data_IF_302868517235
#
_entry.id   IF_302868517235
#
_cell.length_a   1.000
_cell.length_b   1.000
_cell.length_c   1.000
_cell.angle_alpha   90.00
_cell.angle_beta   90.00
_cell.angle_gamma   90.00
#
_symmetry.space_group_name_H-M   'P 1'
#
loop_
_entity.id
_entity.type
_entity.pdbx_description
1 polymer ?
#
# COMPACT_ATOMS: atom_id res chain seq x y z
N UNK A 1 -19.38 -31.81 9.67
CA UNK A 1 -20.01 -30.49 9.35
C UNK A 1 -20.02 -30.66 7.67
N UNK A 2 -20.93 -29.77 7.15
CA UNK A 2 -20.83 -30.02 5.49
C UNK A 2 -19.95 -28.35 5.18
N UNK A 3 -18.64 -28.37 4.92
CA UNK A 3 -17.83 -27.24 4.48
C UNK A 3 -19.01 -27.42 3.32
N UNK A 4 -19.94 -26.17 3.37
CA UNK A 4 -20.26 -24.77 2.22
C UNK A 4 -19.39 -24.50 1.61
N UNK A 5 -18.85 -25.32 0.07
CA UNK A 5 -17.47 -24.64 -0.59
C UNK A 5 -18.21 -23.41 -1.23
N UNK A 6 -18.22 -22.17 -0.99
CA UNK A 6 -18.68 -20.92 -1.45
C UNK A 6 -18.03 -21.07 -2.92
N UNK A 7 -18.99 -21.20 -3.81
CA UNK A 7 -18.99 -21.02 -4.97
C UNK A 7 -17.84 -20.13 -5.71
N UNK A 8 -16.54 -20.56 -6.04
CA UNK A 8 -15.51 -19.93 -6.25
C UNK A 8 -16.27 -18.73 -7.74
N UNK A 9 -16.33 -17.92 -7.49
CA UNK A 9 -16.73 -17.20 -8.73
C UNK A 9 -15.34 -16.82 -9.43
N UNK A 10 -15.19 -17.52 -9.93
CA UNK A 10 -14.63 -17.36 -11.62
C UNK A 10 -14.51 -16.58 -12.67
N UNK A 11 -14.84 -15.40 -12.32
CA UNK A 11 -14.92 -14.66 -13.61
C UNK A 11 -14.12 -13.67 -13.12
N UNK A 12 -13.41 -13.46 -14.50
CA UNK A 12 -12.47 -12.89 -14.77
C UNK A 12 -12.72 -11.26 -15.21
N UNK A 13 -14.57 -10.86 -14.86
CA UNK A 13 -14.40 -9.32 -15.05
C UNK A 13 -14.30 -8.86 -14.21
N UNK A 14 -13.89 -9.66 -12.25
CA UNK A 14 -13.27 -8.55 -11.63
C UNK A 14 -12.00 -9.11 -10.92
N UNK A 15 -11.29 -8.30 -10.83
CA UNK A 15 -10.03 -8.50 -9.73
C UNK A 15 -10.10 -8.28 -8.24
N UNK A 16 -9.49 -9.15 -7.28
CA UNK A 16 -9.00 -8.68 -5.76
C UNK A 16 -8.12 -7.62 -6.24
N UNK A 17 -8.57 -5.88 -5.04
CA UNK A 17 -7.23 -4.70 -5.56
C UNK A 17 -6.88 -4.69 -3.94
N UNK A 18 -7.84 -5.24 -3.02
CA UNK A 18 -7.23 -4.73 -1.29
C UNK A 18 -8.20 -5.35 -0.31
N UNK A 19 -8.10 -5.68 0.85
CA UNK A 19 -8.97 -5.24 1.77
C UNK A 19 -8.84 -4.26 2.57
N UNK A 20 -10.12 -3.68 3.46
CA UNK A 20 -9.92 -2.52 4.09
C UNK A 20 -11.28 -2.43 5.05
N UNK A 21 -11.34 -1.60 5.82
CA UNK A 21 -12.71 -1.80 6.67
C UNK A 21 -13.24 -0.47 6.36
N UNK A 22 -14.00 -0.34 5.66
CA UNK A 22 -14.84 0.65 4.80
C UNK A 22 -15.55 1.68 4.85
N UNK A 23 -16.41 0.54 6.36
CA UNK A 23 -17.52 1.45 6.85
C UNK A 23 -17.20 1.90 8.73
N UNK A 24 -16.13 1.38 8.92
CA UNK A 24 -15.29 1.83 10.36
C UNK A 24 -16.33 0.84 11.48
N UNK A 25 -15.83 -0.79 10.95
CA UNK A 25 -16.96 -1.26 11.70
C UNK A 25 -15.69 -2.65 12.46
N UNK A 26 -14.70 -2.49 12.21
CA UNK A 26 -13.58 -3.38 12.86
C UNK A 26 -13.26 -4.37 11.83
N UNK A 27 -14.09 -4.67 11.09
CA UNK A 27 -13.55 -5.89 9.77
C UNK A 27 -13.46 -5.18 8.76
N UNK A 28 -12.31 -5.78 7.71
CA UNK A 28 -11.95 -5.78 6.70
C UNK A 28 -12.61 -5.73 5.48
N UNK A 29 -12.88 -4.89 4.78
CA UNK A 29 -14.23 -5.20 4.15
C UNK A 29 -13.14 -5.64 2.24
N UNK A 30 -14.13 -6.04 1.06
CA UNK A 30 -12.92 -6.61 0.50
C UNK A 30 -13.40 -5.49 -1.34
N UNK A 31 -12.44 -5.25 -1.69
CA UNK A 31 -12.38 -4.22 -2.89
C UNK A 31 -12.32 -5.04 -4.06
N UNK A 32 -12.95 -4.82 -4.61
CA UNK A 32 -13.04 -5.42 -6.27
C UNK A 32 -12.82 -4.65 -7.39
N UNK A 33 -12.07 -4.66 -8.45
CA UNK A 33 -12.49 -3.85 -9.19
C UNK A 33 -12.65 -4.85 -10.84
N UNK A 34 -13.45 -4.01 -11.67
CA UNK A 34 -14.13 -4.56 -12.88
C UNK A 34 -13.34 -4.30 -14.25
N UNK A 35 -12.13 -5.14 -14.24
CA UNK A 35 -11.23 -5.36 -15.63
C UNK A 35 -11.84 -4.96 -17.00
N UNK A 36 -13.50 -4.76 -17.42
CA UNK A 36 -13.35 -4.28 -18.50
C UNK A 36 -14.24 -2.34 -17.82
N UNK A 37 -15.07 -2.55 -17.05
CA UNK A 37 -15.13 -1.13 -17.50
C UNK A 37 -14.57 0.02 -16.06
N UNK A 38 -13.55 -0.82 -15.36
CA UNK A 38 -12.86 0.21 -14.38
C UNK A 38 -13.55 0.30 -13.31
N UNK A 39 -14.90 0.10 -13.37
CA UNK A 39 -15.55 0.30 -12.14
C UNK A 39 -15.33 0.08 -10.88
N UNK A 40 -15.88 -0.05 -10.07
CA UNK A 40 -15.37 -0.96 -8.24
C UNK A 40 -16.61 -1.35 -7.59
N UNK A 41 -16.54 -2.34 -7.10
CA UNK A 41 -17.67 -3.23 -5.89
C UNK A 41 -16.56 -3.13 -4.68
N UNK A 42 -17.48 -2.73 -3.63
CA UNK A 42 -16.68 -3.53 -2.34
C UNK A 42 -18.15 -4.92 -1.96
N UNK A 43 -17.86 -5.87 -1.37
CA UNK A 43 -18.02 -7.27 -0.26
C UNK A 43 -17.83 -6.36 1.45
N UNK A 44 -19.07 -6.24 1.85
CA UNK A 44 -19.02 -5.69 3.04
C UNK A 44 -18.85 -7.18 4.11
N UNK A 45 -18.03 -7.12 5.12
CA UNK A 45 -17.90 -8.30 5.88
C UNK A 45 -18.03 -7.81 7.22
N UNK A 46 -18.74 -9.01 7.84
CA UNK A 46 -18.88 -8.49 9.27
C UNK A 46 -18.63 -10.00 9.63
N UNK A 47 -18.03 -10.20 11.10
CA UNK A 47 -17.34 -11.28 11.50
C UNK A 47 -17.08 -12.07 10.98
N UNK A 48 -16.15 -11.79 9.89
CA UNK A 48 -15.66 -12.85 8.23
C UNK A 48 -16.96 -13.28 7.65
N UNK A 49 -18.02 -13.00 7.67
CA UNK A 49 -19.08 -13.35 6.68
C UNK A 49 -19.23 -12.02 5.64
N UNK A 50 -19.62 -12.61 4.49
CA UNK A 50 -20.38 -11.29 3.90
C UNK A 50 -21.66 -10.98 3.93
N UNK A 51 -21.88 -9.67 4.82
CA UNK A 51 -23.31 -9.43 4.74
C UNK A 51 -23.57 -8.40 3.91
N UNK A 52 -23.51 -8.11 2.77
CA UNK A 52 -23.75 -7.25 1.54
C UNK A 52 -22.44 -6.89 0.03
N UNK A 53 -22.86 -6.42 -0.46
CA UNK A 53 -22.05 -6.00 -1.84
C UNK A 53 -22.65 -4.58 -2.88
N UNK A 54 -21.53 -3.65 -2.19
CA UNK A 54 -22.75 -2.19 -3.31
C UNK A 54 -21.48 -1.82 -3.84
N UNK A 55 -22.19 -1.26 -5.30
CA UNK A 55 -21.35 -0.14 -5.96
C UNK A 55 -19.85 0.92 -5.03
N UNK A 56 -19.07 1.28 -5.26
CA UNK A 56 -17.73 1.50 -4.61
C UNK A 56 -17.36 2.85 -5.72
N UNK A 57 -17.64 4.01 -4.91
CA UNK A 57 -17.46 4.90 -6.04
C UNK A 57 -15.93 5.60 -6.42
N UNK A 58 -15.19 5.34 -6.63
CA UNK A 58 -13.96 5.41 -7.05
C UNK A 58 -13.44 6.08 -8.28
N UNK A 59 -12.41 6.47 -8.90
CA UNK A 59 -12.28 7.11 -10.43
C UNK A 59 -12.43 5.77 -11.01
N UNK A 60 -13.58 5.60 -11.75
CA UNK A 60 -13.28 4.92 -13.28
C UNK A 60 -12.49 5.01 -14.35
N UNK A 61 -11.36 4.44 -14.25
CA UNK A 61 -10.29 5.08 -15.35
C UNK A 61 -9.48 3.55 -15.86
N UNK A 62 -9.14 2.94 -17.12
CA UNK A 62 -8.44 2.44 -17.38
C UNK A 62 -7.06 2.68 -17.19
N UNK A 63 -6.43 4.07 -16.82
CA UNK A 63 -5.18 4.76 -16.76
C UNK A 63 -5.06 4.73 -15.27
N UNK A 64 -5.84 4.84 -14.15
CA UNK A 64 -5.98 5.07 -12.59
C UNK A 64 -6.01 3.76 -12.10
N UNK A 65 -5.18 2.83 -11.48
CA UNK A 65 -5.00 1.46 -10.90
C UNK A 65 -4.76 1.81 -9.55
N UNK A 66 -5.66 0.59 -8.65
CA UNK A 66 -5.48 0.82 -7.35
C UNK A 66 -3.26 1.27 -7.10
N UNK A 67 -3.12 1.44 -6.11
CA UNK A 67 -1.47 1.67 -5.59
C UNK A 67 -1.42 1.66 -4.33
N UNK A 68 -2.31 2.49 -3.32
CA UNK A 68 -1.87 1.87 -1.80
C UNK A 68 -3.55 2.33 -1.37
N UNK A 69 -3.55 1.54 -0.04
CA UNK A 69 -4.72 1.82 1.21
C UNK A 69 -3.12 2.73 2.15
N UNK A 70 -4.04 3.55 3.66
CA UNK A 70 -3.50 3.84 4.47
C UNK A 70 -4.54 5.17 4.72
N UNK A 71 -4.04 5.35 5.96
CA UNK A 71 -4.79 6.47 7.19
C UNK A 71 -4.13 8.26 5.95
N UNK A 72 -4.20 8.93 5.05
CA UNK A 72 -3.71 9.60 4.18
C UNK A 72 -4.20 11.29 5.13
N UNK A 73 -5.41 11.55 6.04
CA UNK A 73 -5.77 12.50 6.29
C UNK A 73 -5.45 12.44 7.86
N UNK A 74 -5.28 11.66 8.44
CA UNK A 74 -5.15 11.50 9.77
C UNK A 74 -6.57 11.14 10.79
N UNK A 75 -6.97 10.36 10.38
CA UNK A 75 -8.43 10.22 10.60
C UNK A 75 -8.92 8.68 11.59
N UNK A 76 -7.52 8.20 11.66
CA UNK A 76 -7.28 6.66 12.00
C UNK A 76 -8.18 5.43 11.04
N UNK A 77 -8.23 5.80 9.81
CA UNK A 77 -9.37 5.07 8.94
C UNK A 77 -8.36 4.92 6.99
N UNK A 78 -8.48 3.23 7.15
CA UNK A 78 -8.25 3.47 5.48
C UNK A 78 -8.77 4.67 4.01
N UNK A 79 -7.46 5.01 4.18
CA UNK A 79 -8.17 5.74 2.36
C UNK A 79 -7.66 4.97 1.40
N UNK A 80 -7.89 5.70 0.00
CA UNK A 80 -7.23 5.21 -0.91
C UNK A 80 -6.81 5.90 -1.67
N UNK A 81 -5.78 5.40 -2.17
CA UNK A 81 -4.72 5.94 -3.39
C UNK A 81 -5.41 5.10 -4.63
N UNK A 82 -5.44 5.95 -5.67
CA UNK A 82 -5.22 5.48 -7.16
C UNK A 82 -4.19 6.25 -7.77
N UNK A 83 -3.17 5.59 -8.31
CA UNK A 83 -2.20 6.05 -9.35
C UNK A 83 -2.49 6.05 -11.03
N UNK A 84 -2.54 7.16 -11.86
CA UNK A 84 -2.49 6.73 -13.10
C UNK A 84 -0.71 6.08 -13.57
N UNK A 85 -1.30 4.93 -14.37
CA UNK A 85 0.16 4.01 -14.94
C UNK A 85 0.92 5.03 -15.74
N UNK A 86 0.31 6.00 -16.87
CA UNK A 86 0.97 6.68 -17.89
C UNK A 86 1.74 7.63 -16.97
N UNK A 87 0.97 8.38 -16.13
CA UNK A 87 1.40 10.02 -15.85
C UNK A 87 2.21 9.66 -14.47
N UNK A 88 2.05 8.37 -13.73
CA UNK A 88 2.42 8.95 -12.01
C UNK A 88 1.31 9.45 -11.11
N UNK A 89 0.67 10.91 -11.72
CA UNK A 89 -0.39 11.28 -10.92
C UNK A 89 -1.35 10.47 -9.92
N UNK A 90 -1.58 10.81 -8.63
CA UNK A 90 -2.29 10.40 -7.97
C UNK A 90 -3.34 11.14 -7.96
N UNK A 91 -4.62 10.31 -6.99
CA UNK A 91 -6.25 10.46 -6.97
C UNK A 91 -5.86 9.72 -5.39
N UNK A 92 -6.45 10.51 -4.62
CA UNK A 92 -6.81 10.20 -2.90
C UNK A 92 -8.43 10.36 -3.00
N UNK A 93 -8.76 9.20 -2.00
CA UNK A 93 -10.36 9.09 -1.95
C UNK A 93 -10.09 8.76 -0.33
N UNK A 94 -10.87 9.92 -0.02
CA UNK A 94 -11.13 9.73 1.92
C UNK A 94 -11.86 9.04 1.63
N UNK A 95 -11.59 7.31 2.71
CA UNK A 95 -13.13 6.87 2.82
C UNK A 95 -13.64 6.43 4.29
N UNK A 96 -15.03 7.23 4.23
CA UNK A 96 -15.69 7.18 5.68
C UNK A 96 -17.20 6.57 5.52
N UNK A 97 -17.47 6.05 6.29
CA UNK A 97 -19.07 5.77 6.52
C UNK A 97 -19.38 4.75 5.41
N UNK A 98 -18.55 3.46 4.59
CA UNK A 98 -18.90 3.11 3.36
C UNK A 98 -18.81 3.73 2.48
N UNK A 99 -18.50 4.86 1.85
CA UNK A 99 -18.46 5.61 0.80
C UNK A 99 -16.95 5.89 0.59
N UNK A 100 -16.48 6.46 -0.48
CA UNK A 100 -15.51 7.38 -1.19
C UNK A 100 -15.56 8.77 -1.63
N UNK A 101 -15.13 9.30 -0.87
CA UNK A 101 -15.20 11.20 -1.54
C UNK A 101 -13.65 11.17 -2.02
N UNK A 102 -13.43 11.97 -2.74
CA UNK A 102 -12.32 12.58 -4.37
C UNK A 102 -11.99 13.65 -3.58
N UNK A 103 -10.80 13.48 -2.63
CA UNK A 103 -9.95 14.50 -2.43
C UNK A 103 -8.84 14.94 -3.07
N UNK A 104 -8.02 16.34 -2.78
CA UNK A 104 -7.14 17.18 -3.35
C UNK A 104 -6.48 15.93 -3.79
N UNK A 105 -6.33 15.34 -5.37
CA UNK A 105 -5.18 14.27 -5.26
C UNK A 105 -3.70 15.01 -5.40
N UNK A 106 -2.81 14.43 -4.67
CA UNK A 106 -1.54 14.43 -4.17
C UNK A 106 -0.92 15.13 -5.89
N UNK A 107 0.37 15.80 -5.57
CA UNK A 107 0.76 16.73 -6.65
C UNK A 107 1.52 15.69 -7.36
N UNK A 108 1.89 15.49 -8.82
CA UNK A 108 2.40 14.52 -9.38
C UNK A 108 3.59 14.06 -9.19
N UNK A 109 3.61 13.10 -8.00
CA UNK A 109 5.13 12.19 -8.13
C UNK A 109 5.85 11.45 -9.64
N UNK A 110 7.12 11.53 -10.07
CA UNK A 110 7.57 10.88 -10.80
C UNK A 110 6.80 9.86 -11.94
N UNK A 111 7.01 9.66 -13.13
CA UNK A 111 6.49 9.08 -14.00
C UNK A 111 6.07 7.52 -13.61
N UNK A 112 4.50 6.91 -13.68
CA UNK A 112 4.77 5.59 -13.35
C UNK A 112 6.00 4.74 -13.77
N UNK A 113 6.28 4.64 -14.48
CA UNK A 113 7.62 3.85 -15.67
C UNK A 113 8.80 3.80 -14.22
N UNK A 114 9.09 5.26 -13.93
CA UNK A 114 10.36 5.06 -13.31
C UNK A 114 10.15 5.10 -11.72
N UNK A 115 9.30 4.93 -11.22
CA UNK A 115 9.08 5.02 -9.14
C UNK A 115 8.03 4.26 -9.37
N UNK A 116 8.24 2.63 -8.57
CA UNK A 116 6.82 1.99 -8.39
C UNK A 116 6.65 2.33 -7.02
N UNK A 117 5.79 2.76 -6.47
CA UNK A 117 5.07 2.38 -5.05
C UNK A 117 5.02 1.19 -4.41
N UNK A 118 5.51 0.88 -2.88
CA UNK A 118 5.96 -0.30 -2.51
C UNK A 118 4.94 -0.47 -1.24
N UNK A 119 4.94 0.87 -0.19
CA UNK A 119 3.63 0.45 0.24
C UNK A 119 3.59 2.06 0.54
N UNK A 120 2.52 2.40 1.42
CA UNK A 120 2.16 3.58 2.35
C UNK A 120 1.91 3.50 3.74
N UNK A 121 2.74 3.80 4.66
CA UNK A 121 3.11 4.02 6.18
C UNK A 121 3.12 5.21 6.48
N UNK A 122 2.70 5.48 7.91
CA UNK A 122 3.49 6.69 8.31
C UNK A 122 4.93 6.35 9.09
N UNK A 123 5.92 7.25 7.88
CA UNK A 123 7.22 6.79 8.43
C UNK A 123 7.65 7.96 9.63
N UNK A 124 7.31 9.04 9.98
CA UNK A 124 7.47 10.09 10.09
C UNK A 124 6.63 10.19 11.69
N UNK A 125 5.72 9.37 12.35
CA UNK A 125 5.09 9.94 13.24
C UNK A 125 4.33 10.28 13.25
N UNK A 126 3.67 11.27 11.80
CA UNK A 126 2.79 12.59 12.40
C UNK A 126 1.50 12.01 12.27
N UNK A 127 0.87 10.56 12.57
CA UNK A 127 -0.30 10.10 12.25
C UNK A 127 -0.89 9.93 10.57
N UNK A 128 -0.04 10.16 9.89
CA UNK A 128 -0.57 9.73 8.31
C UNK A 128 0.17 8.91 7.61
N UNK A 129 -0.28 8.49 6.57
CA UNK A 129 0.44 7.63 5.83
C UNK A 129 1.33 8.23 4.89
N UNK A 130 2.69 8.14 4.72
CA UNK A 130 3.35 8.49 3.80
C UNK A 130 3.95 7.73 2.55
N UNK A 131 4.60 7.37 1.94
CA UNK A 131 5.11 7.02 0.57
C UNK A 131 6.44 6.14 0.80
N UNK A 132 6.51 4.69 0.39
CA UNK A 132 8.36 4.57 0.01
C UNK A 132 7.73 3.99 -1.44
N UNK A 133 8.77 4.88 -2.38
CA UNK A 133 8.61 4.46 -3.57
C UNK A 133 10.72 3.80 -4.30
N UNK A 134 10.24 2.69 -4.98
CA UNK A 134 11.72 2.45 -5.68
C UNK A 134 11.72 2.68 -6.84
N UNK A 135 12.80 3.50 -7.54
CA UNK A 135 13.35 3.56 -8.40
C UNK A 135 13.69 2.75 -9.54
N UNK A 136 12.92 2.26 -10.71
CA UNK A 136 13.11 0.78 -11.24
C UNK A 136 14.21 0.49 -12.47
N UNK A 137 14.89 1.72 -12.16
CA UNK A 137 16.51 1.45 -12.91
C UNK A 137 17.33 1.23 -11.84
N UNK A 138 17.37 2.01 -10.87
CA UNK A 138 18.39 1.86 -9.80
C UNK A 138 18.22 1.43 -8.52
N UNK A 139 17.19 0.47 -8.53
CA UNK A 139 16.87 -0.24 -7.03
C UNK A 139 16.79 0.93 -5.79
N UNK A 140 17.01 2.38 -6.08
CA UNK A 140 16.89 3.40 -4.92
C UNK A 140 15.41 3.36 -4.13
N UNK A 141 15.67 3.45 -3.03
CA UNK A 141 14.35 3.84 -2.17
C UNK A 141 14.32 5.28 -1.75
N UNK A 142 13.16 5.47 -1.55
CA UNK A 142 12.72 7.06 -1.40
C UNK A 142 11.57 7.05 -0.59
N UNK A 143 11.49 7.50 0.42
CA UNK A 143 10.39 8.62 1.46
C UNK A 143 9.95 9.32 0.59
N UNK A 144 8.89 9.74 0.41
CA UNK A 144 8.16 10.90 0.74
C UNK A 144 7.02 11.30 1.45
N UNK A 145 7.01 12.48 2.14
CA UNK A 145 6.18 12.39 3.09
C UNK A 145 5.08 13.27 2.83
N UNK A 146 4.19 13.09 3.28
CA UNK A 146 2.79 13.37 2.60
C UNK A 146 2.46 14.49 3.96
N UNK A 147 2.74 16.11 3.32
CA UNK A 147 1.88 16.80 4.62
C UNK A 147 0.87 17.92 3.65
N UNK A 148 -0.45 17.88 4.18
CA UNK A 148 -1.91 18.36 3.48
C UNK A 148 -1.90 17.87 2.06
N UNK A 149 -1.69 16.41 1.90
CA UNK A 149 -2.03 16.19 0.58
C UNK A 149 -0.32 16.82 -0.44
N UNK A 150 0.31 17.23 0.05
CA UNK A 150 1.81 17.52 -0.73
C UNK A 150 2.74 17.18 -0.46
N UNK A 151 3.11 16.42 -1.91
CA UNK A 151 4.27 15.53 -1.02
C UNK A 151 5.60 16.57 -1.04
N UNK A 152 5.75 16.32 0.28
CA UNK A 152 7.20 16.89 0.81
C UNK A 152 8.65 15.48 0.49
N UNK A 153 9.35 15.66 -0.37
CA UNK A 153 10.59 14.52 -0.71
C UNK A 153 11.32 14.94 0.75
N UNK A 154 11.27 13.72 1.15
CA UNK A 154 12.68 13.43 1.63
C UNK A 154 13.72 13.21 0.96
N UNK A 155 15.03 13.26 0.83
CA UNK A 155 16.07 12.35 0.29
C UNK A 155 16.13 10.94 -0.02
N UNK A 156 16.80 10.28 -0.79
CA UNK A 156 16.40 9.17 -1.26
C UNK A 156 17.21 8.61 0.71
N UNK A 157 16.72 7.15 0.79
CA UNK A 157 17.12 6.02 1.40
C UNK A 157 18.14 5.62 1.08
N UNK A 158 19.31 6.11 1.88
CA UNK A 158 20.88 4.70 1.96
C UNK A 158 20.60 3.86 2.31
N UNK A 159 18.99 2.81 1.69
CA UNK A 159 18.77 1.27 1.59
C UNK A 159 20.04 1.29 0.37
N UNK A 160 20.20 -0.36 0.53
CA UNK A 160 21.15 -0.83 -0.49
C UNK A 160 20.49 -0.55 -2.08
N UNK A 161 21.38 0.56 -2.42
CA UNK A 161 20.95 0.66 -3.94
C UNK A 161 21.29 -0.30 -4.88
N UNK A 162 20.45 -1.70 -4.57
CA UNK A 162 20.64 -2.72 -5.41
C UNK A 162 19.89 -3.59 -5.94
N UNK A 163 19.33 -3.91 -6.78
CA UNK A 163 18.02 -4.42 -8.04
C UNK A 163 18.14 -5.72 -6.67
N UNK A 164 18.77 -6.41 -5.84
CA UNK A 164 19.14 -7.50 -5.17
C UNK A 164 18.07 -7.33 -4.00
N UNK A 165 17.73 -6.12 -3.50
CA UNK A 165 16.83 -5.69 -2.19
C UNK A 165 15.55 -5.66 -2.46
N UNK A 166 14.44 -6.36 -2.40
CA UNK A 166 13.36 -6.52 -2.23
C UNK A 166 12.61 -5.66 -0.88
N UNK A 167 11.64 -4.57 -1.20
CA UNK A 167 10.89 -4.32 0.07
C UNK A 167 10.01 -5.92 0.70
N UNK A 168 10.00 -5.74 1.87
CA UNK A 168 9.49 -7.05 2.53
C UNK A 168 7.84 -6.59 3.22
N UNK A 169 8.36 -5.73 4.11
CA UNK A 169 7.35 -5.41 5.05
C UNK A 169 7.61 -4.13 5.63
N UNK A 170 6.74 -3.20 6.01
CA UNK A 170 6.42 -2.26 6.74
C UNK A 170 6.05 -2.87 8.19
N UNK A 171 6.46 -2.56 9.05
CA UNK A 171 6.14 -2.85 10.95
C UNK A 171 6.52 -1.53 11.77
N UNK A 172 6.31 -1.55 12.91
CA UNK A 172 6.94 -0.72 14.14
C UNK A 172 7.77 -1.60 15.00
N UNK A 173 9.03 -1.99 14.55
CA UNK A 173 9.76 -3.05 15.41
C UNK A 173 10.15 -2.40 16.40
N UNK A 174 10.37 -1.16 16.89
CA UNK A 174 10.68 -0.81 18.06
C UNK A 174 10.15 0.12 19.11
N UNK A 175 8.51 0.15 18.79
CA UNK A 175 7.82 0.60 19.49
C UNK A 175 7.34 2.00 19.28
N UNK A 176 8.38 3.02 18.83
CA UNK A 176 8.52 4.57 18.33
C UNK A 176 7.21 5.09 17.62
N UNK A 177 6.10 4.31 16.99
CA UNK A 177 5.22 4.62 16.14
C UNK A 177 5.73 5.10 14.43
N UNK A 178 7.30 4.79 14.59
CA UNK A 178 7.69 5.52 13.02
C UNK A 178 7.50 4.00 12.63
N UNK A 179 6.72 3.85 11.05
CA UNK A 179 7.00 2.35 10.15
C UNK A 179 8.68 2.45 9.53
N UNK A 180 9.42 1.43 10.60
CA UNK A 180 10.06 0.48 9.44
C UNK A 180 10.57 -0.01 8.47
N UNK A 181 11.14 0.01 7.49
CA UNK A 181 11.53 -0.70 6.81
C UNK A 181 12.12 -2.44 6.86
N UNK A 182 10.92 -3.06 6.27
CA UNK A 182 12.40 -4.69 5.96
C UNK A 182 12.23 -4.68 4.94
N UNK A 183 13.61 -5.14 4.39
CA UNK A 183 14.21 -5.37 3.21
C UNK A 183 14.95 -6.97 3.44
N UNK A 184 14.17 -7.51 1.90
CA UNK A 184 15.35 -9.19 2.01
C UNK A 184 15.94 -8.87 0.77
N UNK A 185 17.17 -9.72 0.85
CA UNK A 185 18.47 -9.87 -0.57
C UNK A 185 17.79 -11.05 -1.38
N UNK A 186 16.85 -10.58 -2.17
CA UNK A 186 16.97 -12.13 -3.00
C UNK A 186 17.49 -12.71 -3.39
N UNK A 187 19.42 -12.19 -3.99
CA UNK A 187 20.27 -12.86 -4.21
C UNK A 187 20.83 -14.45 -2.91
N UNK A 188 20.76 -13.60 -1.76
CA UNK A 188 21.18 -14.85 -0.38
C UNK A 188 20.20 -15.08 0.70
N UNK A 189 19.16 -14.20 0.08
CA UNK A 189 18.26 -14.38 1.44
C UNK A 189 18.41 -13.09 2.32
N UNK A 190 19.54 -12.56 2.80
CA UNK A 190 19.44 -12.03 4.50
C UNK A 190 18.47 -10.91 4.01
N UNK A 191 18.48 -10.62 5.61
CA UNK A 191 16.87 -10.04 5.77
C UNK A 191 17.48 -8.76 6.54
N UNK A 192 17.26 -7.87 6.47
CA UNK A 192 17.12 -6.22 7.13
C UNK A 192 16.23 -5.21 7.32
N UNK A 193 16.20 -5.11 8.84
CA UNK A 193 15.99 -4.22 9.44
C UNK A 193 15.91 -2.90 9.42
N UNK A 194 15.80 -1.56 8.58
CA UNK A 194 16.20 -0.54 8.62
C UNK A 194 14.99 0.86 9.71
N UNK A 195 15.92 0.81 11.03
CA UNK A 195 15.00 2.02 11.71
C UNK A 195 14.35 2.98 10.96
N UNK A 196 13.46 3.39 11.06
CA UNK A 196 12.92 4.95 10.57
C UNK A 196 12.82 6.26 12.23
N UNK A 197 12.98 7.02 11.83
CA UNK A 197 12.74 8.37 12.47
C UNK A 197 12.33 8.98 11.76
N UNK A 198 11.46 10.41 12.84
CA UNK A 198 10.93 11.25 11.63
C UNK A 198 11.19 11.05 9.72
N UNK A 199 11.28 10.17 8.77
CA UNK A 199 11.12 9.61 7.93
C UNK A 199 12.63 9.74 7.28
N UNK A 200 13.67 9.33 8.32
CA UNK A 200 15.11 8.90 8.05
C UNK A 200 15.44 8.09 8.40
N UNK A 201 16.50 7.48 8.09
CA UNK A 201 16.86 6.19 8.66
C UNK A 201 17.90 6.39 10.02
N UNK A 202 17.35 5.88 10.82
CA UNK A 202 17.74 6.17 12.09
C UNK A 202 18.95 4.78 13.19
N UNK A 203 18.60 3.36 12.00
CA UNK A 203 19.50 2.25 11.99
C UNK A 203 19.22 1.26 11.05
N UNK A 204 20.13 0.52 11.51
CA UNK A 204 20.20 -0.98 10.59
C UNK A 204 20.47 -2.11 10.85
N UNK A 205 19.77 -3.50 11.30
CA UNK A 205 20.13 -4.35 11.76
C UNK A 205 19.51 -5.84 11.11
N UNK A 206 20.54 -6.57 10.45
CA UNK A 206 20.97 -7.88 9.98
C UNK A 206 20.02 -9.17 10.51
N UNK A 207 18.89 -9.36 10.24
CA UNK A 207 18.30 -10.53 11.32
C UNK A 207 18.75 -11.52 10.07
N UNK A 208 19.21 -12.53 11.55
CA UNK A 208 19.69 -14.08 10.93
C UNK A 208 18.81 -14.96 10.20
N UNK A 209 18.15 -14.41 10.02
CA UNK A 209 16.55 -15.35 9.10
C UNK A 209 16.97 -15.90 8.09
N UNK A 210 17.67 -17.30 7.66
CA UNK A 210 17.15 -18.33 6.39
C UNK A 210 18.12 -17.59 5.70
N UNK A 211 19.30 -18.06 4.60
CA UNK A 211 19.71 -17.93 3.38
C UNK A 211 18.50 -18.83 2.26
N UNK A 212 17.36 -19.04 2.25
CA UNK A 212 16.66 -20.06 1.93
C UNK A 212 15.86 -19.27 0.44
N UNK A 213 16.12 -18.89 -0.48
CA UNK A 213 15.78 -17.56 -1.37
C UNK A 213 14.72 -18.73 -2.23
N UNK A 214 14.32 -19.82 -2.49
CA UNK A 214 13.27 -20.34 -2.45
C UNK A 214 12.01 -20.13 -1.60
N UNK A 215 11.76 -19.17 -0.97
CA UNK A 215 10.84 -18.57 -0.09
C UNK A 215 10.81 -17.42 -0.47
N UNK A 216 8.96 -16.78 -1.01
CA UNK A 216 8.76 -15.48 -1.21
C UNK A 216 8.02 -15.20 -0.07
N UNK A 217 7.80 -13.96 0.02
CA UNK A 217 6.95 -13.08 0.64
C UNK A 217 6.04 -12.77 0.25
N UNK A 218 4.88 -13.24 -0.12
CA UNK A 218 3.22 -13.05 -0.76
C UNK A 218 2.25 -12.45 0.43
N UNK A 219 2.01 -11.31 -0.01
CA UNK A 219 1.00 -10.22 0.60
C UNK A 219 -0.84 -10.71 0.24
#
# INVERSE_FOLDING_TARGET
KKKTVLPLYTSSTYSFQTALDVDADGDDDILLRNNTTGKWLVFMLQAGVVSGSQPFDLYASSDFVFAARGDFDGDMDDDILLRSVTTGKFKKFDVEAGAASSSAGLRSLYAAADYQLQVAADFNADGKDDLLFRNAVTGKYTVFLLNNNIVNSQGPLNLYSSATYSFASELDADADTDADILLRNDANGTWVLFSMENGLISGQNYLGVYSDTNWAVQR
#
